data_IF_744886359750
#
_entry.id   IF_744886359750
#
_cell.length_a   1.000
_cell.length_b   1.000
_cell.length_c   1.000
_cell.angle_alpha   90.00
_cell.angle_beta   90.00
_cell.angle_gamma   90.00
#
_symmetry.space_group_name_H-M   'P 1'
#
loop_
_entity.id
_entity.type
_entity.pdbx_description
1 polymer ?
#
# COMPACT_ATOMS: atom_id res chain seq x y z
N UNK A 1 23.62 -33.02 -37.97
CA UNK A 1 24.25 -31.86 -36.86
C UNK A 1 23.21 -30.61 -36.82
N UNK A 2 21.86 -30.53 -36.44
CA UNK A 2 21.07 -29.65 -36.34
C UNK A 2 21.98 -28.64 -35.24
N UNK A 3 22.02 -26.98 -35.64
CA UNK A 3 22.73 -26.05 -34.75
C UNK A 3 21.45 -25.54 -34.31
N UNK A 4 20.91 -25.82 -32.86
CA UNK A 4 19.49 -25.10 -32.46
C UNK A 4 20.13 -23.99 -32.01
N UNK A 5 20.56 -23.13 -32.71
CA UNK A 5 20.73 -21.63 -32.11
C UNK A 5 19.52 -21.06 -31.13
N UNK A 6 20.02 -21.50 -29.65
CA UNK A 6 19.81 -20.96 -28.56
C UNK A 6 19.62 -19.27 -28.94
N UNK A 7 18.81 -18.79 -28.83
CA UNK A 7 18.46 -16.98 -28.70
C UNK A 7 18.76 -16.84 -27.41
N UNK A 8 20.09 -16.48 -26.67
CA UNK A 8 19.61 -16.14 -25.62
C UNK A 8 18.46 -14.70 -25.47
N UNK A 9 17.54 -15.31 -24.46
CA UNK A 9 16.62 -13.89 -24.78
C UNK A 9 17.29 -12.75 -23.92
N UNK A 10 18.00 -11.50 -24.38
CA UNK A 10 18.42 -10.61 -23.86
C UNK A 10 17.72 -9.80 -22.76
N UNK A 11 18.72 -9.93 -21.63
CA UNK A 11 17.83 -8.97 -20.17
C UNK A 11 16.94 -7.73 -21.09
N UNK A 12 16.07 -7.42 -21.34
CA UNK A 12 15.22 -5.99 -21.44
C UNK A 12 15.60 -5.04 -20.28
N UNK A 13 16.69 -4.01 -21.20
CA UNK A 13 16.48 -2.73 -19.98
C UNK A 13 15.95 -1.63 -20.90
N UNK A 14 15.68 -0.94 -19.15
CA UNK A 14 14.77 0.45 -19.89
C UNK A 14 15.91 1.35 -20.21
N UNK A 15 15.67 2.46 -21.08
CA UNK A 15 16.67 3.25 -22.04
C UNK A 15 17.17 2.64 -23.22
N UNK A 16 17.32 1.17 -23.38
CA UNK A 16 18.21 0.36 -23.61
C UNK A 16 17.64 0.93 -25.72
N UNK A 17 18.02 2.21 -26.44
CA UNK A 17 17.48 2.77 -27.70
C UNK A 17 17.80 1.41 -28.97
N UNK A 18 18.92 0.31 -28.49
CA UNK A 18 19.22 -0.22 -29.31
C UNK A 18 18.18 -1.36 -29.41
N UNK A 19 17.25 -2.08 -28.40
CA UNK A 19 16.23 -2.89 -28.46
C UNK A 19 14.77 -2.89 -28.48
N UNK A 20 14.80 -1.59 -27.70
CA UNK A 20 13.23 -0.90 -27.24
C UNK A 20 12.59 -0.49 -29.18
N UNK A 21 11.31 -1.13 -28.95
CA UNK A 21 10.55 -1.02 -29.70
C UNK A 21 9.34 -0.17 -29.69
N UNK A 22 9.37 0.43 -28.03
CA UNK A 22 8.12 1.75 -28.21
C UNK A 22 8.82 2.98 -27.40
N UNK A 23 8.85 4.28 -27.46
CA UNK A 23 9.24 5.33 -27.22
C UNK A 23 7.96 5.95 -25.79
N UNK A 24 8.26 5.91 -24.97
CA UNK A 24 7.54 6.16 -23.75
C UNK A 24 7.78 7.74 -23.75
N UNK A 25 7.05 9.15 -23.86
CA UNK A 25 7.32 10.27 -23.69
C UNK A 25 6.57 11.20 -22.57
N UNK A 26 7.23 11.25 -21.30
CA UNK A 26 6.57 12.14 -20.10
C UNK A 26 6.91 13.57 -20.71
N UNK A 27 5.29 14.07 -20.79
CA UNK A 27 5.20 15.50 -21.20
C UNK A 27 4.76 16.27 -19.55
N UNK A 28 5.28 17.30 -19.02
CA UNK A 28 4.64 18.31 -18.02
C UNK A 28 4.56 19.56 -18.82
N UNK A 29 4.31 20.63 -18.01
CA UNK A 29 4.18 21.82 -18.58
C UNK A 29 5.52 22.33 -18.95
N UNK A 30 6.37 22.07 -18.28
CA UNK A 30 7.95 22.40 -18.44
C UNK A 30 9.03 21.84 -18.91
N UNK A 31 9.04 20.20 -18.79
CA UNK A 31 9.22 19.17 -19.11
C UNK A 31 8.69 18.24 -20.14
N UNK A 32 10.01 17.50 -21.24
CA UNK A 32 9.30 16.76 -22.16
C UNK A 32 10.71 15.71 -22.37
N UNK A 33 10.30 14.65 -21.49
CA UNK A 33 11.25 13.62 -21.66
C UNK A 33 10.83 12.16 -22.47
N UNK A 34 12.04 11.88 -22.99
CA UNK A 34 11.85 10.22 -23.88
C UNK A 34 12.25 9.34 -22.91
N UNK A 35 11.31 8.45 -22.83
CA UNK A 35 12.37 6.76 -22.52
C UNK A 35 11.93 5.90 -23.45
N UNK A 36 13.01 4.78 -23.57
CA UNK A 36 13.13 4.25 -24.25
C UNK A 36 12.71 2.68 -23.56
N UNK A 37 11.49 2.37 -24.20
CA UNK A 37 10.88 0.91 -23.35
C UNK A 37 10.56 -0.24 -24.53
N UNK A 38 10.41 -1.46 -23.78
CA UNK A 38 9.80 -2.53 -24.61
C UNK A 38 8.48 -3.11 -24.37
N UNK A 39 7.48 -2.76 -25.40
CA UNK A 39 6.13 -3.01 -25.17
C UNK A 39 5.79 -4.10 -24.52
N UNK A 40 5.78 -5.60 -24.96
CA UNK A 40 5.84 -6.47 -23.84
C UNK A 40 5.93 -6.24 -22.58
N UNK A 41 7.08 -5.57 -22.15
CA UNK A 41 7.02 -5.62 -20.53
C UNK A 41 5.83 -4.26 -20.38
N UNK A 42 5.92 -3.48 -20.82
CA UNK A 42 4.75 -2.18 -20.75
C UNK A 42 3.49 -2.87 -20.92
N UNK A 43 2.75 -3.15 -22.00
CA UNK A 43 1.85 -4.14 -22.16
C UNK A 43 1.32 -5.02 -20.81
N UNK A 44 2.27 -6.08 -20.93
CA UNK A 44 1.94 -6.86 -19.48
C UNK A 44 1.82 -6.05 -17.81
N UNK A 45 1.98 -5.58 -17.78
CA UNK A 45 2.43 -4.43 -16.23
C UNK A 45 1.56 -3.77 -16.33
N UNK A 46 1.00 -2.83 -16.97
CA UNK A 46 0.10 -1.65 -17.47
C UNK A 46 -0.98 -2.13 -18.66
N UNK A 47 -2.17 -1.43 -17.96
CA UNK A 47 -3.13 -1.74 -18.43
C UNK A 47 -3.58 -0.53 -19.61
N UNK A 48 -2.99 0.76 -19.38
CA UNK A 48 -3.15 2.00 -19.74
C UNK A 48 -1.98 1.86 -21.07
N UNK A 49 -0.99 1.14 -20.87
CA UNK A 49 0.04 0.72 -22.03
C UNK A 49 -0.78 -0.06 -23.13
N UNK A 50 -1.03 -0.84 -22.40
CA UNK A 50 -1.79 -2.11 -23.26
C UNK A 50 -2.90 -1.60 -23.95
N UNK A 51 -3.81 -0.79 -23.67
CA UNK A 51 -4.76 -0.22 -24.25
C UNK A 51 -4.52 1.01 -25.34
N UNK A 52 -3.25 1.65 -25.10
CA UNK A 52 -2.37 2.42 -26.27
C UNK A 52 -1.86 2.00 -27.20
N UNK A 53 -1.08 0.92 -26.95
CA UNK A 53 -0.10 -0.01 -27.66
C UNK A 53 -1.38 -0.90 -28.97
N UNK A 54 -2.56 -1.08 -28.61
CA UNK A 54 -3.08 -2.09 -29.48
C UNK A 54 -3.54 -1.74 -30.87
N UNK A 55 -3.95 -2.59 -31.97
CA UNK A 55 -4.28 -2.32 -32.81
C UNK A 55 -5.22 -1.34 -33.42
N UNK A 56 -6.21 -1.07 -32.07
CA UNK A 56 -7.39 -0.34 -31.67
C UNK A 56 -6.93 1.64 -31.80
N UNK A 57 -5.90 1.69 -31.14
CA UNK A 57 -5.54 3.28 -31.01
C UNK A 57 -4.72 3.70 -32.10
N UNK A 58 -5.36 4.80 -32.40
CA UNK A 58 -4.55 5.71 -33.08
C UNK A 58 -2.84 5.83 -32.82
N UNK A 59 -2.17 5.60 -32.85
CA UNK A 59 -0.17 5.22 -33.07
C UNK A 59 0.08 6.27 -33.68
N UNK A 60 1.04 7.30 -33.73
CA UNK A 60 1.88 7.99 -34.00
C UNK A 60 3.22 7.28 -34.08
N UNK A 61 3.73 7.30 -35.60
CA UNK A 61 5.00 6.87 -35.34
C UNK A 61 5.92 7.92 -35.56
N UNK A 62 7.25 7.28 -34.69
CA UNK A 62 8.10 8.86 -34.38
C UNK A 62 9.08 8.44 -35.33
N UNK A 63 10.47 9.43 -35.15
CA UNK A 63 11.83 8.62 -35.38
C UNK A 63 11.98 7.27 -35.42
N UNK A 64 12.72 6.86 -36.59
CA UNK A 64 12.81 4.89 -36.55
C UNK A 64 11.85 4.16 -36.81
N UNK A 65 10.36 4.88 -36.93
CA UNK A 65 9.35 4.21 -36.89
C UNK A 65 9.00 3.49 -35.78
N UNK A 66 9.31 3.64 -34.68
CA UNK A 66 8.71 3.33 -33.44
C UNK A 66 7.19 4.02 -33.12
N UNK A 67 6.50 3.32 -32.26
CA UNK A 67 5.42 3.37 -31.38
C UNK A 67 5.76 4.77 -30.69
N UNK A 68 4.78 5.35 -30.43
CA UNK A 68 5.08 6.92 -29.50
C UNK A 68 3.84 6.67 -28.51
N UNK A 69 3.70 6.56 -27.09
CA UNK A 69 2.82 7.07 -26.17
C UNK A 69 2.96 7.82 -25.13
N UNK A 70 2.45 9.36 -25.26
CA UNK A 70 2.46 10.30 -24.54
C UNK A 70 2.06 10.01 -23.48
N UNK A 71 2.39 10.31 -22.23
CA UNK A 71 2.02 10.52 -20.80
C UNK A 71 1.90 11.66 -20.42
N UNK A 72 0.82 12.49 -20.18
CA UNK A 72 0.65 13.71 -19.39
C UNK A 72 1.01 13.25 -18.21
N UNK A 73 2.15 14.27 -17.11
CA UNK A 73 1.35 14.60 -15.73
C UNK A 73 1.75 15.59 -15.30
N UNK A 74 1.57 15.82 -14.26
CA UNK A 74 2.45 17.43 -13.27
C UNK A 74 3.45 17.07 -13.16
N UNK A 75 4.24 18.37 -12.85
CA UNK A 75 5.72 18.64 -12.48
C UNK A 75 6.16 17.43 -10.76
N UNK A 76 5.20 17.95 -10.38
CA UNK A 76 5.19 17.30 -8.96
C UNK A 76 5.04 15.71 -9.36
N UNK A 77 4.56 15.27 -10.40
CA UNK A 77 4.58 13.34 -10.20
C UNK A 77 5.01 13.15 -11.28
N UNK A 78 6.21 14.03 -11.84
CA UNK A 78 7.31 13.19 -13.09
C UNK A 78 8.53 12.53 -12.95
N UNK A 79 8.69 12.64 -11.48
CA UNK A 79 9.55 12.17 -10.95
C UNK A 79 9.11 10.13 -10.61
N UNK A 80 8.14 10.00 -9.96
CA UNK A 80 7.22 9.18 -9.02
C UNK A 80 7.21 8.22 -10.78
N UNK A 81 6.12 9.27 -11.64
CA UNK A 81 5.78 8.50 -13.28
C UNK A 81 7.19 7.90 -13.83
N UNK A 82 8.03 8.57 -13.91
CA UNK A 82 9.43 8.16 -14.27
C UNK A 82 9.75 7.13 -13.40
N UNK A 83 9.86 7.03 -12.14
CA UNK A 83 9.65 5.71 -11.65
C UNK A 83 8.97 4.65 -11.54
N UNK A 84 7.90 4.59 -12.01
CA UNK A 84 6.94 3.43 -11.83
C UNK A 84 7.49 3.14 -13.32
N UNK A 85 7.70 3.35 -14.65
CA UNK A 85 8.12 3.06 -15.63
C UNK A 85 9.29 2.13 -15.54
N UNK A 86 10.23 2.36 -14.51
CA UNK A 86 11.71 1.65 -14.17
C UNK A 86 10.49 0.48 -13.29
N UNK A 87 10.28 0.39 -12.40
CA UNK A 87 9.60 -0.96 -11.74
C UNK A 87 8.98 -1.64 -12.61
N UNK A 88 8.34 -1.04 -13.73
CA UNK A 88 7.49 -2.24 -14.83
C UNK A 88 8.82 -2.99 -15.05
N UNK A 89 10.21 -2.84 -15.33
CA UNK A 89 11.17 -3.84 -15.79
C UNK A 89 11.88 -4.44 -14.47
N UNK A 90 11.76 -3.89 -13.20
CA UNK A 90 12.16 -4.47 -11.81
C UNK A 90 11.23 -5.64 -11.55
N UNK A 91 10.08 -5.94 -11.66
CA UNK A 91 9.13 -6.44 -11.22
C UNK A 91 8.88 -8.30 -12.58
N UNK A 92 9.47 -7.26 -13.61
CA UNK A 92 9.24 -8.46 -14.92
C UNK A 92 10.97 -9.49 -14.63
N UNK A 93 11.57 -8.94 -13.69
CA UNK A 93 12.79 -9.92 -13.43
C UNK A 93 12.26 -10.75 -12.34
N UNK A 94 11.36 -10.72 -11.85
CA UNK A 94 11.20 -11.59 -10.39
C UNK A 94 12.09 -11.43 -8.73
N UNK A 95 12.77 -10.09 -9.18
CA UNK A 95 13.56 -9.93 -7.86
C UNK A 95 12.93 -8.07 -7.09
N UNK A 96 11.93 -8.39 -6.79
CA UNK A 96 11.66 -7.07 -6.10
C UNK A 96 11.54 -6.94 -4.15
N UNK A 97 12.50 -6.70 -4.30
CA UNK A 97 12.79 -5.81 -2.92
C UNK A 97 11.81 -4.43 -2.69
N UNK A 98 11.02 -5.12 -1.27
CA UNK A 98 10.86 -4.09 -1.14
C UNK A 98 11.61 -2.62 -0.06
N UNK A 99 12.50 -2.38 -0.83
CA UNK A 99 13.39 -1.44 -1.07
C UNK A 99 13.13 -0.42 -1.80
N UNK A 100 12.19 -0.47 -2.99
CA UNK A 100 11.67 0.65 -3.70
C UNK A 100 11.09 1.73 -3.48
N UNK A 101 10.46 2.02 -2.33
CA UNK A 101 9.45 3.13 -2.31
C UNK A 101 10.04 4.36 -1.47
N UNK A 102 11.45 4.18 -0.88
CA UNK A 102 12.38 4.94 -0.21
C UNK A 102 11.62 6.23 0.77
N UNK A 103 10.21 5.27 1.19
CA UNK A 103 9.69 6.45 2.40
C UNK A 103 8.48 6.41 2.31
N UNK A 104 7.49 7.20 3.03
CA UNK A 104 6.10 6.79 2.83
C UNK A 104 5.62 8.13 1.90
N UNK A 105 6.27 8.74 1.51
CA UNK A 105 5.48 10.20 0.70
C UNK A 105 5.88 9.96 -0.70
N UNK A 106 7.04 9.25 -0.99
CA UNK A 106 7.67 8.61 -2.11
C UNK A 106 6.70 7.29 -2.80
N UNK A 107 6.31 6.64 -1.61
CA UNK A 107 5.36 5.21 -1.69
C UNK A 107 4.06 5.95 -2.25
N UNK A 108 3.50 7.15 -1.74
CA UNK A 108 2.43 7.35 -2.24
C UNK A 108 2.51 8.21 -3.35
N UNK A 109 3.75 9.05 -3.56
CA UNK A 109 3.34 9.89 -5.41
C UNK A 109 3.70 8.64 -6.19
N UNK A 110 4.32 7.09 -6.03
CA UNK A 110 4.89 6.44 -7.21
C UNK A 110 3.25 5.75 -6.72
N UNK A 111 2.51 5.29 -5.80
CA UNK A 111 0.97 4.46 -6.16
C UNK A 111 0.09 5.79 -6.63
N UNK A 112 -0.16 6.36 -6.45
CA UNK A 112 -0.70 7.15 -7.11
C UNK A 112 -0.42 7.12 -8.70
N UNK A 113 0.77 7.63 -9.01
CA UNK A 113 1.09 7.13 -10.74
C UNK A 113 1.00 5.95 -11.38
N UNK A 114 1.11 4.95 -10.63
CA UNK A 114 0.85 3.53 -10.74
C UNK A 114 -0.56 3.25 -10.91
N UNK A 115 -1.72 3.85 -9.85
CA UNK A 115 -2.80 4.19 -10.50
C UNK A 115 -3.77 4.18 -11.59
N UNK A 116 -2.63 6.12 -11.40
CA UNK A 116 -2.84 6.26 -12.75
C UNK A 116 -2.90 5.62 -13.89
N UNK A 117 -1.77 5.05 -14.31
CA UNK A 117 -0.97 4.04 -15.16
C UNK A 117 -1.76 2.77 -15.15
N UNK A 118 -2.68 2.44 -14.30
CA UNK A 118 -3.17 0.82 -14.19
C UNK A 118 -2.15 -0.36 -13.95
N UNK A 119 -0.88 0.32 -13.02
CA UNK A 119 -0.28 -0.96 -13.14
C UNK A 119 -0.58 -1.72 -11.29
N UNK A 120 -1.31 -2.64 -11.52
CA UNK A 120 -1.40 -3.39 -10.24
C UNK A 120 -0.74 -4.00 -9.52
N UNK A 121 0.79 -4.39 -9.64
CA UNK A 121 1.27 -5.40 -9.15
C UNK A 121 2.36 -3.55 -8.24
N UNK A 122 2.43 -2.88 -9.47
CA UNK A 122 3.18 -1.85 -8.46
C UNK A 122 2.59 -1.62 -7.38
N UNK A 123 1.21 -1.03 -7.88
CA UNK A 123 0.05 -0.60 -6.41
C UNK A 123 -0.22 -1.43 -5.52
N UNK A 124 0.16 -2.85 -5.60
CA UNK A 124 0.47 -3.97 -4.50
C UNK A 124 1.61 -3.84 -3.86
N UNK A 125 2.80 -3.71 -4.26
CA UNK A 125 3.86 -3.46 -3.54
C UNK A 125 4.16 -2.05 -2.59
N UNK A 126 3.41 -0.86 -3.63
CA UNK A 126 3.36 0.35 -2.51
C UNK A 126 2.07 -0.13 -1.36
N UNK A 127 1.02 -0.79 -1.70
CA UNK A 127 0.05 -1.11 -0.55
C UNK A 127 0.82 -1.49 0.05
N UNK A 128 1.36 -2.83 0.11
CA UNK A 128 2.21 -3.53 1.47
C UNK A 128 3.28 -2.91 1.97
N UNK A 129 4.22 -1.97 1.33
CA UNK A 129 5.02 -1.13 2.01
C UNK A 129 4.51 -0.31 3.19
N UNK A 130 3.69 0.75 2.30
CA UNK A 130 2.79 1.50 3.36
C UNK A 130 2.40 0.63 4.55
N UNK A 131 1.67 -0.23 4.38
CA UNK A 131 0.88 -1.48 5.60
C UNK A 131 2.04 -1.25 6.53
N UNK A 132 3.43 -1.92 5.89
CA UNK A 132 4.53 -2.72 7.22
C UNK A 132 5.50 -1.36 7.82
N UNK A 133 5.14 0.27 7.23
CA UNK A 133 5.82 0.95 7.98
C UNK A 133 4.77 2.15 8.86
N UNK A 134 5.96 2.19 9.73
CA UNK A 134 5.03 3.32 10.35
C UNK A 134 5.17 4.70 10.17
N UNK A 135 3.79 5.93 10.46
CA UNK A 135 3.92 7.14 9.86
C UNK A 135 3.86 7.77 11.01
N UNK A 136 4.09 9.07 10.30
CA UNK A 136 3.75 10.45 10.67
C UNK A 136 2.75 10.96 10.97
N UNK A 137 1.98 11.79 11.35
CA UNK A 137 0.54 12.53 11.47
C UNK A 137 0.27 13.07 9.94
N UNK A 138 1.61 13.69 9.80
CA UNK A 138 1.28 14.31 8.40
C UNK A 138 1.26 13.77 7.08
N UNK A 139 1.97 12.31 7.37
CA UNK A 139 1.45 11.29 6.22
C UNK A 139 0.63 10.88 6.59
N UNK A 140 -0.01 10.59 7.36
CA UNK A 140 -1.67 9.57 8.20
C UNK A 140 -2.19 10.86 7.26
N UNK A 141 -2.29 11.86 6.99
CA UNK A 141 -3.24 13.23 6.95
C UNK A 141 -3.03 12.90 4.97
N UNK A 142 -2.20 12.65 4.65
CA UNK A 142 -1.72 12.46 3.59
C UNK A 142 -2.18 11.02 2.46
N UNK A 143 -2.05 10.25 3.51
CA UNK A 143 -2.69 8.72 3.07
C UNK A 143 -4.57 8.93 2.88
N UNK A 144 -5.07 9.56 3.77
CA UNK A 144 -6.59 9.89 3.78
C UNK A 144 -6.77 10.71 2.43
N UNK A 145 -6.04 11.36 2.12
CA UNK A 145 -6.34 12.34 1.13
C UNK A 145 -6.54 11.48 -0.26
N UNK A 146 -5.47 10.88 -0.30
CA UNK A 146 -4.78 10.26 -1.39
C UNK A 146 -5.69 8.72 -1.89
N UNK A 147 -5.68 7.73 -0.68
CA UNK A 147 -5.84 5.93 -0.89
C UNK A 147 -7.92 6.51 -1.39
N UNK A 148 -8.59 6.55 -0.31
CA UNK A 148 -9.99 6.16 -0.51
C UNK A 148 -10.31 5.63 -1.43
N UNK A 149 -9.81 6.68 -2.57
CA UNK A 149 -10.65 6.28 -4.49
C UNK A 149 -10.04 5.41 -4.71
N UNK A 150 -8.62 4.71 -4.37
CA UNK A 150 -8.25 3.77 -5.39
C UNK A 150 -8.76 2.39 -5.51
N UNK A 151 -9.94 1.69 -4.80
CA UNK A 151 -10.40 0.46 -4.59
C UNK A 151 -9.55 -0.51 -3.70
N UNK A 152 -10.03 -1.70 -3.94
CA UNK A 152 -9.69 -2.69 -2.97
C UNK A 152 -8.10 -3.35 -2.73
N UNK A 153 -7.62 -2.80 -3.75
CA UNK A 153 -5.99 -2.89 -3.34
C UNK A 153 -5.11 -2.93 -2.27
N UNK A 154 -5.58 -1.10 -1.95
CA UNK A 154 -5.01 -0.31 -1.14
C UNK A 154 -5.70 -0.24 0.47
N UNK A 155 -6.62 -1.34 0.47
CA UNK A 155 -7.57 -1.63 1.41
C UNK A 155 -6.91 -1.72 2.97
N UNK A 156 -5.95 -2.88 3.13
CA UNK A 156 -5.20 -3.00 4.21
C UNK A 156 -4.63 -1.85 4.68
N UNK A 157 -4.20 -0.62 4.02
CA UNK A 157 -3.45 0.91 4.39
C UNK A 157 -4.46 1.24 4.80
N UNK A 158 -5.87 1.87 4.71
CA UNK A 158 -6.96 1.97 5.18
C UNK A 158 -7.61 1.42 6.68
N UNK A 159 -7.29 -0.39 6.55
CA UNK A 159 -7.92 -1.07 7.38
C UNK A 159 -7.13 -0.39 9.04
N UNK A 160 -5.35 0.27 9.10
CA UNK A 160 -4.95 1.17 9.78
C UNK A 160 -5.15 1.78 10.78
N UNK A 161 -6.36 3.00 9.93
CA UNK A 161 -6.85 4.46 9.97
C UNK A 161 -8.56 3.78 10.37
N UNK A 162 -8.70 2.31 10.43
CA UNK A 162 -10.35 2.05 10.74
C UNK A 162 -10.65 2.10 12.29
N UNK A 163 -11.87 2.80 12.74
CA UNK A 163 -12.02 2.68 14.37
C UNK A 163 -11.94 0.85 14.98
N UNK A 164 -10.84 0.70 15.92
CA UNK A 164 -11.64 -0.50 16.44
C UNK A 164 -12.85 -0.60 16.56
N UNK A 165 -14.13 -1.38 16.38
CA UNK A 165 -15.45 -1.31 16.51
C UNK A 165 -15.18 -1.36 17.82
N UNK A 166 -16.55 -0.31 18.48
CA UNK A 166 -17.54 -0.72 19.92
C UNK A 166 -17.03 -1.86 20.36
N UNK A 167 -17.55 -3.11 19.60
CA UNK A 167 -17.70 -4.08 20.00
C UNK A 167 -16.92 -4.85 20.83
N UNK A 168 -15.51 -4.91 19.60
CA UNK A 168 -14.28 -4.96 19.79
C UNK A 168 -13.63 -4.95 21.56
N UNK A 169 -13.77 -3.70 21.10
CA UNK A 169 -13.33 -2.80 22.17
C UNK A 169 -14.05 -3.30 23.72
N UNK A 170 -15.10 -3.38 24.23
CA UNK A 170 -15.90 -3.78 24.99
C UNK A 170 -15.39 -5.23 25.02
N UNK A 171 -15.53 -6.27 24.14
CA UNK A 171 -14.87 -8.05 24.20
C UNK A 171 -13.80 -7.51 24.58
N UNK A 172 -12.81 -6.82 24.69
CA UNK A 172 -11.55 -6.71 24.95
C UNK A 172 -11.69 -6.55 26.19
N UNK A 173 -11.86 -5.07 26.64
CA UNK A 173 -11.82 -4.84 28.13
C UNK A 173 -12.60 -5.92 29.34
N UNK A 174 -14.07 -6.53 28.80
CA UNK A 174 -14.60 -7.74 29.32
C UNK A 174 -13.41 -8.88 29.61
N UNK A 175 -12.95 -9.21 28.31
CA UNK A 175 -11.71 -10.80 28.59
C UNK A 175 -10.36 -9.95 29.68
N UNK A 176 -9.89 -8.75 29.78
CA UNK A 176 -9.35 -8.32 30.54
C UNK A 176 -9.42 -8.39 31.84
N UNK A 177 -10.47 -7.93 32.54
CA UNK A 177 -11.47 -7.66 33.44
C UNK A 177 -11.31 -9.21 33.82
N UNK A 178 -11.99 -9.85 33.29
CA UNK A 178 -12.16 -11.64 33.52
C UNK A 178 -10.62 -11.82 34.33
N UNK A 179 -9.83 -11.91 33.58
CA UNK A 179 -8.39 -12.42 33.47
C UNK A 179 -7.92 -11.82 34.83
N UNK A 180 -8.35 -10.43 34.89
CA UNK A 180 -7.41 -9.52 36.14
C UNK A 180 -8.51 -9.93 37.32
N UNK A 181 -9.22 -10.20 37.48
CA UNK A 181 -10.19 -11.02 38.61
C UNK A 181 -10.46 -12.62 38.64
N UNK A 182 -9.14 -13.13 37.94
CA UNK A 182 -9.76 -14.49 38.27
C UNK A 182 -8.84 -14.76 38.96
N UNK A 183 -8.22 -16.49 39.32
CA UNK A 183 -7.18 -16.91 40.07
C UNK A 183 -6.65 -18.03 38.74
N UNK A 184 -5.41 -17.18 38.02
CA UNK A 184 -4.79 -17.49 37.35
C UNK A 184 -3.59 -18.60 38.22
N UNK A 185 -2.68 -19.65 37.39
CA UNK A 185 -1.45 -19.44 37.93
C UNK A 185 -0.19 -18.74 37.75
N UNK A 186 0.58 -19.12 39.03
CA UNK A 186 1.29 -18.32 39.88
C UNK A 186 2.36 -17.94 38.47
N UNK A 187 2.55 -18.53 37.50
CA UNK A 187 3.67 -18.02 35.85
C UNK A 187 2.58 -16.99 35.60
N UNK A 188 1.62 -16.44 35.68
CA UNK A 188 0.41 -15.33 35.00
C UNK A 188 0.52 -14.96 36.26
N UNK A 189 1.12 -14.53 37.53
CA UNK A 189 0.29 -13.24 38.19
C UNK A 189 1.45 -11.87 37.89
N UNK A 190 1.89 -11.94 37.20
CA UNK A 190 2.87 -10.27 36.99
C UNK A 190 2.12 -9.81 35.57
N UNK A 191 1.09 -10.76 34.66
CA UNK A 191 0.35 -10.10 33.73
C UNK A 191 -1.12 -9.77 34.10
N UNK A 192 -1.57 -10.70 35.22
CA UNK A 192 -2.40 -10.59 36.26
C UNK A 192 -2.73 -8.85 36.94
N UNK A 193 -1.30 -8.84 37.40
CA UNK A 193 -1.40 -7.47 38.46
C UNK A 193 -1.26 -6.22 36.70
N UNK A 194 -0.39 -6.50 36.25
CA UNK A 194 -0.04 -5.71 35.51
C UNK A 194 -2.04 -5.42 34.33
N UNK A 195 -2.36 -6.33 34.40
CA UNK A 195 -3.95 -6.24 33.79
C UNK A 195 -4.57 -5.26 34.64
N UNK A 196 -5.07 -5.68 36.12
CA UNK A 196 -5.60 -4.57 36.85
C UNK A 196 -5.19 -3.18 36.99
N UNK A 197 -3.66 -3.29 36.81
CA UNK A 197 -3.33 -1.50 36.64
C UNK A 197 -3.60 -1.05 35.32
N UNK A 198 -3.64 -1.57 34.35
CA UNK A 198 -3.64 -0.97 33.37
C UNK A 198 -5.77 -0.53 33.87
N UNK A 199 -6.45 -1.83 33.83
CA UNK A 199 -7.67 -1.47 34.19
C UNK A 199 -8.08 -0.40 35.15
N UNK A 200 -7.14 -0.60 36.03
CA UNK A 200 -7.73 1.43 37.09
C UNK A 200 -7.06 1.99 36.30
N UNK A 201 -6.21 2.31 35.82
CA UNK A 201 -5.62 3.70 35.07
C UNK A 201 -6.64 3.95 33.93
N UNK A 202 -7.46 2.99 33.35
CA UNK A 202 -8.69 3.06 31.70
C UNK A 202 -9.97 3.49 32.75
N UNK A 203 -10.18 3.27 34.18
CA UNK A 203 -11.14 3.47 35.21
C UNK A 203 -11.38 4.81 35.80
N UNK A 204 -10.31 5.59 36.32
CA UNK A 204 -9.77 6.79 37.37
C UNK A 204 -8.93 7.41 36.50
N UNK A 205 -8.41 7.43 35.10
CA UNK A 205 -7.43 8.46 34.94
C UNK A 205 -7.63 8.81 33.10
N UNK A 206 -8.73 7.85 32.39
CA UNK A 206 -8.68 8.40 31.03
C UNK A 206 -10.01 9.63 30.90
N UNK A 207 -9.67 10.59 31.05
CA UNK A 207 -10.61 11.95 31.21
C UNK A 207 -11.95 11.66 30.19
N UNK A 208 -11.01 10.57 28.69
CA UNK A 208 -12.49 10.29 27.41
C UNK A 208 -13.08 9.22 27.83
N UNK A 209 -14.26 9.86 28.70
CA UNK A 209 -15.02 8.76 29.37
C UNK A 209 -16.08 8.45 28.27
N UNK A 210 -15.76 8.25 27.31
CA UNK A 210 -16.13 7.83 25.96
C UNK A 210 -16.18 5.79 25.89
N UNK A 211 -15.80 5.46 26.51
CA UNK A 211 -15.18 3.94 25.87
C UNK A 211 -15.72 3.16 27.00
N UNK A 212 -16.43 3.59 28.12
CA UNK A 212 -17.04 3.15 29.14
C UNK A 212 -18.50 3.89 29.25
N UNK A 213 -19.31 4.76 28.82
CA UNK A 213 -20.46 5.20 28.58
C UNK A 213 -21.57 4.38 28.92
N UNK A 214 -22.34 4.80 29.74
CA UNK A 214 -22.78 3.78 30.98
C UNK A 214 -24.28 3.19 30.49
N UNK A 215 -23.94 3.16 29.26
CA UNK A 215 -24.69 2.17 28.67
C UNK A 215 -24.88 0.62 28.18
N UNK A 216 -23.39 0.24 28.31
CA UNK A 216 -22.55 -0.83 27.96
C UNK A 216 -23.34 -2.25 28.96
N UNK A 217 -24.71 -2.63 29.01
CA UNK A 217 -24.99 -3.64 29.82
C UNK A 217 -24.11 -4.70 30.08
N UNK A 218 -23.06 -5.24 28.67
CA UNK A 218 -22.36 -6.44 28.92
C UNK A 218 -21.55 -5.75 29.80
N UNK A 219 -20.45 -5.02 30.05
CA UNK A 219 -19.67 -4.61 31.10
C UNK A 219 -20.29 -4.76 32.52
N UNK A 220 -21.71 -3.80 32.70
CA UNK A 220 -22.12 -3.81 34.11
C UNK A 220 -22.16 -5.26 34.34
N UNK A 221 -22.75 -6.40 33.58
CA UNK A 221 -23.09 -7.57 34.12
C UNK A 221 -21.74 -8.32 34.44
N UNK A 222 -20.70 -8.00 33.69
CA UNK A 222 -19.66 -8.61 33.63
C UNK A 222 -18.95 -8.12 35.30
N UNK A 223 -19.07 -6.80 35.40
CA UNK A 223 -18.72 -6.06 36.84
C UNK A 223 -19.28 -6.93 37.67
N UNK A 224 -20.59 -7.32 37.59
CA UNK A 224 -21.70 -7.87 38.84
C UNK A 224 -20.76 -9.63 38.64
N UNK A 225 -20.70 -10.41 37.80
CA UNK A 225 -20.29 -11.37 37.79
C UNK A 225 -18.93 -11.60 38.34
N UNK A 226 -17.91 -10.46 38.38
CA UNK A 226 -16.65 -10.84 38.96
C UNK A 226 -16.59 -10.58 40.37
N UNK A 227 -17.19 -9.31 40.89
CA UNK A 227 -17.77 -9.00 42.12
C UNK A 227 -18.30 -10.47 42.73
N UNK A 228 -19.28 -11.43 42.32
CA UNK A 228 -19.79 -12.61 42.95
C UNK A 228 -18.76 -13.51 42.93
N UNK A 229 -17.61 -13.51 42.21
CA UNK A 229 -16.66 -14.70 42.06
C UNK A 229 -15.34 -14.16 42.92
N UNK A 230 -15.73 -13.41 43.91
CA UNK A 230 -14.58 -12.38 44.63
C UNK A 230 -15.12 -12.93 46.23
#
# INVERSE_FOLDING_TARGET
MDCHRKESKASSRIDDRLTSDVVVRLRTQDRDHWVYCHSHILVQQSKYFADRLSDTWPMCQILDSRNCVEVHCEESDFDHTLHVLRLLYLISDSSVNADICHGVRTALGILQAAFKLGCPEVVTACAEYLEAVPWEEAEEEDILKVIPNMGSQVGPVLARLQPVTRSAIIKLFVSAMRFATSSPPESLNDLKRTAQEQLEYMLTEDDDGSLLTADSNEVKLEVVQCIKRL
#
